data_IF_648733874566
#
_entry.id   IF_648733874566
#
_cell.length_a   1.000
_cell.length_b   1.000
_cell.length_c   1.000
_cell.angle_alpha   90.00
_cell.angle_beta   90.00
_cell.angle_gamma   90.00
#
_symmetry.space_group_name_H-M   'P 1'
#
loop_
_entity.id
_entity.type
_entity.pdbx_description
1 polymer ?
#
# COMPACT_ATOMS: atom_id res chain seq x y z
N UNK A 1 2.81 -14.68 2.51
CA UNK A 1 4.08 -14.70 1.56
C UNK A 1 3.58 -13.67 0.39
N UNK A 2 4.09 -12.81 -0.12
CA UNK A 2 3.40 -12.33 -0.84
C UNK A 2 3.91 -13.41 -2.20
N UNK A 3 2.67 -13.90 -2.98
CA UNK A 3 3.25 -14.64 -4.01
C UNK A 3 3.79 -13.87 -5.32
N UNK A 4 5.55 -14.58 -5.18
CA UNK A 4 6.51 -13.87 -6.34
C UNK A 4 5.73 -12.26 -6.94
N UNK A 5 5.45 -11.48 -6.09
CA UNK A 5 5.45 -9.93 -6.14
C UNK A 5 5.49 -9.94 -7.80
N UNK A 6 4.62 -10.06 -8.72
CA UNK A 6 4.17 -9.33 -9.84
C UNK A 6 4.95 -8.57 -10.62
N UNK A 7 6.23 -8.56 -11.17
CA UNK A 7 7.14 -8.12 -11.45
C UNK A 7 7.01 -6.21 -11.51
N UNK A 8 5.92 -6.13 -12.10
CA UNK A 8 5.30 -4.89 -12.27
C UNK A 8 5.20 -4.37 -10.98
N UNK A 9 4.34 -4.96 -9.69
CA UNK A 9 4.12 -4.11 -8.61
C UNK A 9 5.53 -4.06 -7.67
N UNK A 10 6.52 -5.07 -8.34
CA UNK A 10 8.15 -4.65 -7.13
C UNK A 10 8.51 -3.69 -8.28
N UNK A 11 8.21 -3.22 -9.13
CA UNK A 11 9.17 -2.22 -10.10
C UNK A 11 8.38 -0.88 -9.45
N UNK A 12 6.90 -1.05 -9.20
CA UNK A 12 6.65 0.37 -8.56
C UNK A 12 6.56 0.63 -7.74
N UNK A 13 6.82 -0.68 -6.58
CA UNK A 13 7.09 -0.29 -5.34
C UNK A 13 8.49 0.37 -5.08
N UNK A 14 8.95 -0.30 -6.16
CA UNK A 14 11.06 0.41 -5.94
C UNK A 14 11.05 1.87 -6.79
N UNK A 15 9.94 2.14 -7.63
CA UNK A 15 10.23 3.99 -8.04
C UNK A 15 9.44 4.82 -7.00
N UNK A 16 8.44 4.19 -6.76
CA UNK A 16 7.29 4.85 -5.46
C UNK A 16 8.33 4.95 -4.54
N UNK A 17 9.06 4.34 -3.64
CA UNK A 17 10.24 4.37 -2.82
C UNK A 17 11.73 5.71 -3.28
N UNK A 18 11.55 5.57 -4.02
CA UNK A 18 12.65 6.18 -4.55
C UNK A 18 11.78 7.90 -5.00
N UNK A 19 11.32 7.99 -5.07
CA UNK A 19 10.48 9.00 -5.04
C UNK A 19 9.96 9.59 -3.94
N UNK A 20 9.39 8.62 -3.26
CA UNK A 20 9.30 9.25 -1.82
C UNK A 20 10.66 10.37 -1.07
N UNK A 21 11.85 9.19 -0.84
CA UNK A 21 12.90 9.67 -0.66
C UNK A 21 12.81 11.44 -0.41
N UNK A 22 12.72 11.55 -1.36
CA UNK A 22 12.80 13.25 -2.27
C UNK A 22 12.02 14.08 -1.04
N UNK A 23 10.81 14.03 -0.75
CA UNK A 23 10.18 14.40 -0.18
C UNK A 23 9.86 13.98 1.70
N UNK A 24 10.31 12.83 2.09
CA UNK A 24 10.58 12.15 3.55
C UNK A 24 10.33 10.91 3.23
N UNK A 25 10.97 10.12 3.97
CA UNK A 25 11.72 9.01 4.20
C UNK A 25 10.00 7.87 3.90
N UNK A 26 9.90 7.15 2.94
CA UNK A 26 8.54 6.33 3.21
C UNK A 26 8.66 5.35 4.39
N UNK A 27 7.71 4.63 4.75
CA UNK A 27 7.62 3.51 5.47
C UNK A 27 8.48 2.44 5.34
N UNK A 28 9.34 1.91 6.17
CA UNK A 28 10.13 1.16 5.54
C UNK A 28 9.65 -0.34 5.36
N UNK A 29 10.43 -0.86 4.51
CA UNK A 29 10.02 -2.56 4.01
C UNK A 29 9.29 -3.39 5.30
N UNK A 30 10.10 -3.28 6.68
CA UNK A 30 9.48 -4.38 7.40
C UNK A 30 8.00 -3.55 8.03
N UNK A 31 8.18 -2.13 8.26
CA UNK A 31 6.70 -1.81 8.75
C UNK A 31 5.58 -1.97 7.34
N UNK A 32 6.09 -1.82 6.19
CA UNK A 32 5.21 -2.52 4.67
C UNK A 32 4.51 -3.76 5.17
N UNK A 33 5.21 -4.56 5.30
CA UNK A 33 5.52 -6.05 5.75
C UNK A 33 4.36 -6.25 6.92
N UNK A 34 4.64 -5.70 7.75
CA UNK A 34 3.76 -5.65 8.97
C UNK A 34 2.14 -5.26 8.05
N UNK A 35 2.15 -4.30 7.28
CA UNK A 35 1.00 -3.57 6.83
C UNK A 35 -0.10 -4.73 6.12
N UNK A 36 0.89 -5.10 5.07
CA UNK A 36 0.38 -5.99 4.90
C UNK A 36 -0.18 -7.50 4.89
N UNK A 37 0.47 -7.78 6.41
CA UNK A 37 -0.06 -8.60 7.04
C UNK A 37 -1.36 -8.11 8.12
N UNK A 38 -1.21 -7.12 8.27
CA UNK A 38 -2.64 -5.95 8.93
C UNK A 38 -3.55 -6.61 8.51
N UNK A 39 -3.44 -5.57 6.41
CA UNK A 39 -4.61 -6.16 5.74
C UNK A 39 -5.17 -7.69 5.34
N UNK A 40 -4.40 -8.04 5.85
CA UNK A 40 -4.37 -9.66 5.45
C UNK A 40 -5.42 -10.27 5.96
N UNK A 41 -4.97 -10.21 7.85
CA UNK A 41 -6.08 -10.69 9.22
C UNK A 41 -7.03 -9.67 9.07
N UNK A 42 -7.45 -8.34 8.21
CA UNK A 42 -8.58 -8.10 8.56
C UNK A 42 -9.42 -8.42 6.91
N UNK A 43 -8.69 -8.92 6.35
CA UNK A 43 -10.05 -9.73 4.94
C UNK A 43 -10.10 -10.76 5.29
N UNK A 44 -9.90 -11.33 6.44
CA UNK A 44 -10.25 -12.76 7.26
C UNK A 44 -11.90 -12.26 7.98
N UNK A 45 -11.57 -11.30 8.60
CA UNK A 45 -12.46 -10.77 9.43
C UNK A 45 -13.72 -10.23 8.92
N UNK A 46 -13.74 -10.22 7.55
CA UNK A 46 -15.09 -9.42 6.72
C UNK A 46 -14.76 -9.53 5.00
N UNK A 47 -15.77 -10.20 4.69
CA UNK A 47 -15.98 -10.63 3.14
C UNK A 47 -15.65 -8.81 2.20
N UNK A 48 -15.80 -7.53 3.01
CA UNK A 48 -15.54 -6.62 2.40
C UNK A 48 -14.67 -5.56 3.27
N UNK A 49 -13.71 -5.71 3.68
CA UNK A 49 -12.66 -4.75 4.69
C UNK A 49 -12.69 -3.29 4.05
N UNK A 50 -12.55 -2.47 4.72
CA UNK A 50 -12.82 -0.74 3.96
C UNK A 50 -11.29 -0.45 5.79
N UNK A 51 -10.19 -0.42 4.43
CA UNK A 51 -9.11 0.91 5.26
C UNK A 51 -8.93 2.07 5.23
N UNK A 52 -9.09 2.89 5.95
CA UNK A 52 -8.25 4.00 5.85
C UNK A 52 -7.18 4.58 5.97
N UNK A 53 -6.41 5.09 5.37
CA UNK A 53 -5.20 5.15 5.01
C UNK A 53 -4.74 7.24 5.13
N UNK A 54 -4.28 7.57 5.77
CA UNK A 54 -4.26 9.45 6.37
C UNK A 54 -2.69 9.13 6.30
N UNK A 55 -2.14 10.13 5.18
CA UNK A 55 -0.88 10.49 5.20
C UNK A 55 -0.25 9.49 3.82
N UNK A 56 -0.86 9.32 2.68
CA UNK A 56 -0.14 8.16 2.23
C UNK A 56 1.38 8.70 1.42
N UNK A 57 1.06 9.67 1.08
CA UNK A 57 2.38 10.99 0.17
C UNK A 57 2.60 10.14 -1.07
N UNK A 58 3.09 9.64 -1.93
CA UNK A 58 3.61 8.93 -3.25
C UNK A 58 2.82 7.07 -2.83
N UNK A 59 2.07 7.08 -1.75
CA UNK A 59 1.68 5.58 -2.08
C UNK A 59 2.40 4.57 -1.60
N UNK A 60 3.72 4.58 -1.20
CA UNK A 60 4.38 3.41 -0.60
C UNK A 60 4.10 1.97 0.13
N UNK A 61 2.77 2.87 1.32
CA UNK A 61 2.21 1.74 2.14
C UNK A 61 1.51 1.48 1.52
N UNK A 62 0.53 2.39 0.24
CA UNK A 62 -0.60 1.51 -0.22
C UNK A 62 -0.38 0.12 -0.88
N UNK A 63 0.77 0.34 -1.50
CA UNK A 63 1.20 -0.82 -2.31
C UNK A 63 0.98 -2.31 -1.13
N UNK A 64 1.27 -1.80 -0.32
CA UNK A 64 1.37 -2.65 0.52
C UNK A 64 -0.05 -3.43 1.20
N UNK A 65 -1.07 -2.48 1.25
CA UNK A 65 -2.32 -2.29 1.94
C UNK A 65 -3.33 -3.02 0.89
N UNK A 66 -3.33 -2.17 -0.36
CA UNK A 66 -4.20 -2.87 -1.00
C UNK A 66 -3.99 -4.52 -2.11
N UNK A 67 -2.73 -5.05 -2.37
CA UNK A 67 -2.30 -5.96 -2.84
C UNK A 67 -2.72 -7.26 -1.53
N UNK A 68 -2.18 -6.72 -0.71
CA UNK A 68 -3.17 -7.82 0.73
C UNK A 68 -4.32 -7.81 0.42
N UNK A 69 -5.47 -7.22 0.18
CA UNK A 69 -6.80 -7.36 0.20
C UNK A 69 -7.32 -8.45 -0.98
N UNK A 70 -6.34 -7.99 -2.44
CA UNK A 70 -6.61 -8.78 -3.67
C UNK A 70 -5.67 -10.08 -3.53
N UNK A 71 -4.68 -10.14 -3.20
CA UNK A 71 -4.07 -11.48 -2.54
C UNK A 71 -5.11 -12.64 -2.25
N UNK A 72 -6.21 -12.16 -1.09
CA UNK A 72 -7.16 -13.22 -0.39
C UNK A 72 -8.35 -13.10 -1.07
N UNK A 73 -8.56 -12.33 -2.61
CA UNK A 73 -9.61 -12.26 -3.43
C UNK A 73 -11.11 -11.79 -2.82
N UNK A 74 -10.76 -11.10 -1.85
CA UNK A 74 -11.76 -9.84 -1.42
C UNK A 74 -12.28 -9.00 -2.24
N UNK A 75 -13.60 -8.40 -2.05
CA UNK A 75 -14.13 -7.15 -2.43
C UNK A 75 -13.70 -6.05 -0.97
N UNK A 76 -12.68 -5.69 -0.92
CA UNK A 76 -11.86 -4.58 0.03
C UNK A 76 -11.78 -3.61 -0.97
N UNK A 77 -11.73 -2.42 0.15
CA UNK A 77 -11.28 -1.13 -0.23
C UNK A 77 -10.39 -0.53 0.72
N UNK A 78 -9.08 0.44 0.28
CA UNK A 78 -8.22 1.28 0.61
C UNK A 78 -8.72 2.58 0.07
N UNK A 79 -9.43 3.32 1.23
CA UNK A 79 -9.30 4.78 1.35
C UNK A 79 -8.49 5.44 1.51
N UNK A 80 -7.86 6.40 0.83
CA UNK A 80 -6.55 6.71 1.19
C UNK A 80 -6.56 8.72 0.71
N UNK A 81 -5.69 9.50 1.75
CA UNK A 81 -5.71 10.86 2.09
C UNK A 81 -4.35 11.41 1.91
N UNK A 82 -4.30 12.04 1.11
CA UNK A 82 -3.12 13.12 1.71
C UNK A 82 -3.03 14.89 1.63
N UNK A 83 -2.79 15.28 2.40
CA UNK A 83 -3.03 16.81 2.82
C UNK A 83 -2.20 17.26 1.34
N UNK A 84 -2.77 17.94 0.44
CA UNK A 84 -2.13 18.67 -0.41
C UNK A 84 -2.14 17.80 -2.06
N UNK A 85 -2.12 18.57 -2.91
CA UNK A 85 -2.34 18.04 -4.26
C UNK A 85 -1.04 17.37 -5.20
N UNK A 86 0.22 17.69 -4.42
CA UNK A 86 1.72 17.21 -5.04
C UNK A 86 2.07 16.14 -4.67
N UNK A 87 1.68 15.51 -4.32
CA UNK A 87 2.11 13.66 -4.50
C UNK A 87 1.37 13.08 -5.37
N UNK A 88 0.24 13.46 -5.94
CA UNK A 88 -0.19 12.22 -6.86
C UNK A 88 0.03 12.42 -8.41
N UNK A 89 1.09 13.39 -8.53
CA UNK A 89 1.81 13.11 -10.43
C UNK A 89 2.43 12.33 -10.34
N UNK A 90 2.90 11.35 -9.61
CA UNK A 90 3.82 10.09 -9.87
C UNK A 90 4.22 8.79 -10.21
N UNK A 91 2.61 8.49 -9.75
CA UNK A 91 2.14 7.24 -8.82
C UNK A 91 1.42 6.44 -10.60
#
# INVERSE_FOLDING_TARGET
>A
MLRAADEKLLNLMKKVFVESEAEGPPVSSACGRLLYTLAHLASRSSASPAILEVGDGYGFSTLWLAPALADEGVDGNVYSMEAGERSREGA
#
